data_IF_676380245096
#
_entry.id   IF_676380245096
#
_cell.length_a   1.000
_cell.length_b   1.000
_cell.length_c   1.000
_cell.angle_alpha   90.00
_cell.angle_beta   90.00
_cell.angle_gamma   90.00
#
_symmetry.space_group_name_H-M   'P 1'
#
loop_
_entity.id
_entity.type
_entity.pdbx_description
1 polymer ?
#
# COMPACT_ATOMS: atom_id res chain seq x y z
N UNK A 1 45.02 0.72 -39.58
CA UNK A 1 44.17 2.14 -39.50
C UNK A 1 43.14 1.58 -40.13
N UNK A 2 42.28 0.56 -40.67
CA UNK A 2 41.14 0.47 -40.82
C UNK A 2 40.31 -0.37 -40.14
N UNK A 3 41.35 -1.49 -39.27
CA UNK A 3 40.79 -2.43 -38.35
C UNK A 3 40.66 -1.88 -36.47
N UNK A 4 42.01 -0.67 -36.65
CA UNK A 4 41.93 0.67 -35.23
C UNK A 4 40.59 1.04 -35.43
N UNK A 5 40.35 1.67 -36.66
CA UNK A 5 39.02 2.56 -36.73
C UNK A 5 37.57 1.61 -36.35
N UNK A 6 37.60 0.47 -37.18
CA UNK A 6 36.15 -0.52 -36.68
C UNK A 6 35.97 -0.44 -35.26
N UNK A 7 37.05 -1.54 -34.60
CA UNK A 7 37.45 -1.44 -33.58
C UNK A 7 37.06 -0.54 -32.50
N UNK A 8 37.34 0.99 -32.49
CA UNK A 8 36.88 2.36 -32.00
C UNK A 8 35.67 2.36 -31.62
N UNK A 9 35.26 2.63 -33.53
CA UNK A 9 33.38 2.56 -33.91
C UNK A 9 32.78 1.50 -32.89
N UNK A 10 33.04 -0.22 -32.72
CA UNK A 10 32.16 -0.92 -31.94
C UNK A 10 32.66 -0.60 -30.57
N UNK A 11 33.52 0.07 -29.87
CA UNK A 11 33.51 0.61 -28.95
C UNK A 11 32.51 1.50 -28.24
N UNK A 12 32.46 2.74 -29.06
CA UNK A 12 31.91 3.77 -29.50
C UNK A 12 30.23 3.39 -29.29
N UNK A 13 29.78 2.25 -29.95
CA UNK A 13 28.72 2.21 -30.46
C UNK A 13 28.43 1.33 -29.41
N UNK A 14 28.93 0.39 -28.61
CA UNK A 14 28.79 -0.21 -26.87
C UNK A 14 28.54 0.25 -26.06
N UNK A 15 29.22 1.49 -25.84
CA UNK A 15 29.50 2.63 -24.98
C UNK A 15 27.87 3.56 -25.05
N UNK A 16 27.59 3.74 -26.19
CA UNK A 16 26.53 4.28 -26.61
C UNK A 16 25.08 3.62 -26.16
N UNK A 17 25.10 2.36 -26.69
CA UNK A 17 24.08 1.23 -26.11
C UNK A 17 24.45 1.22 -24.94
N UNK A 18 24.99 0.70 -23.58
CA UNK A 18 25.37 0.94 -22.40
C UNK A 18 24.48 2.15 -22.14
N UNK A 19 24.81 3.16 -21.72
CA UNK A 19 24.23 4.50 -21.55
C UNK A 19 23.04 4.70 -22.12
N UNK A 20 22.62 4.36 -22.76
CA UNK A 20 20.92 4.29 -23.55
C UNK A 20 19.84 3.55 -22.97
N UNK A 21 20.41 2.09 -22.60
CA UNK A 21 20.41 1.14 -21.79
C UNK A 21 20.27 1.74 -20.22
N UNK A 22 20.68 2.20 -19.58
CA UNK A 22 21.23 2.77 -18.46
C UNK A 22 20.20 4.13 -17.97
N UNK A 23 20.30 4.69 -19.01
CA UNK A 23 18.77 5.84 -19.03
C UNK A 23 17.87 5.07 -19.53
N UNK A 24 17.23 4.57 -19.95
CA UNK A 24 15.96 3.94 -19.98
C UNK A 24 15.86 2.98 -19.03
N UNK A 25 16.81 2.02 -18.37
CA UNK A 25 16.13 1.46 -17.13
C UNK A 25 15.94 2.66 -15.93
N UNK A 26 17.17 3.29 -15.82
CA UNK A 26 16.47 4.41 -14.54
C UNK A 26 15.17 5.48 -15.10
N UNK A 27 14.98 5.37 -16.33
CA UNK A 27 13.62 6.02 -16.66
C UNK A 27 12.49 5.70 -16.36
N UNK A 28 12.51 4.27 -16.48
CA UNK A 28 11.01 3.61 -17.05
C UNK A 28 11.15 1.71 -16.33
N UNK A 29 12.32 1.75 -15.78
CA UNK A 29 12.57 0.67 -14.61
C UNK A 29 12.94 0.66 -13.20
N UNK A 30 12.89 1.72 -13.14
CA UNK A 30 12.64 2.13 -11.33
C UNK A 30 12.03 1.65 -10.26
N UNK A 31 12.49 1.08 -9.54
CA UNK A 31 11.62 0.05 -8.19
C UNK A 31 11.85 -1.44 -8.78
N UNK A 32 11.23 -1.84 -7.66
CA UNK A 32 11.16 -3.30 -7.81
C UNK A 32 10.45 -4.06 -8.87
N UNK A 33 10.77 -5.28 -9.46
CA UNK A 33 10.08 -5.63 -10.64
C UNK A 33 8.43 -6.12 -10.06
N UNK A 34 8.53 -6.40 -9.19
CA UNK A 34 7.34 -6.46 -8.45
C UNK A 34 6.20 -5.35 -8.98
N UNK A 35 6.91 -4.28 -7.98
CA UNK A 35 6.08 -2.63 -8.53
C UNK A 35 5.68 -2.73 -9.78
N UNK A 36 7.17 -2.81 -11.10
CA UNK A 36 6.77 -2.71 -12.47
C UNK A 36 5.38 -3.95 -12.89
N UNK A 37 5.59 -4.86 -12.94
CA UNK A 37 4.33 -5.68 -12.88
C UNK A 37 2.97 -5.32 -12.34
N UNK A 38 2.94 -4.96 -11.33
CA UNK A 38 1.60 -4.33 -10.65
C UNK A 38 1.18 -2.87 -11.53
N UNK A 39 2.29 -1.69 -11.87
CA UNK A 39 1.94 -0.84 -12.89
C UNK A 39 1.62 -1.15 -13.78
N UNK A 40 1.90 -2.09 -14.61
CA UNK A 40 1.95 -2.27 -16.16
C UNK A 40 1.03 -3.38 -16.44
N UNK A 41 0.77 -4.88 -15.82
CA UNK A 41 0.26 -5.53 -16.11
C UNK A 41 -1.11 -5.91 -14.73
N UNK A 42 -1.09 -5.34 -13.66
CA UNK A 42 -1.88 -5.19 -12.94
C UNK A 42 -2.08 -6.12 -11.75
N UNK A 43 -1.10 -7.32 -11.99
CA UNK A 43 -0.75 -8.43 -11.34
C UNK A 43 1.07 -8.71 -11.35
N UNK A 44 0.88 -9.79 -10.01
CA UNK A 44 2.30 -10.19 -9.81
C UNK A 44 2.50 -11.12 -10.68
N UNK A 45 3.71 -11.34 -11.64
CA UNK A 45 3.96 -12.58 -12.08
C UNK A 45 5.29 -13.30 -10.97
N UNK A 46 6.16 -12.31 -10.51
CA UNK A 46 6.90 -12.31 -9.46
C UNK A 46 6.34 -12.30 -7.85
N UNK A 47 7.14 -12.78 -6.75
CA UNK A 47 7.16 -12.40 -5.74
C UNK A 47 6.19 -11.14 -5.70
N UNK A 48 5.32 -10.84 -4.72
CA UNK A 48 4.63 -10.21 -4.07
C UNK A 48 5.66 -9.20 -3.46
N UNK A 49 5.18 -7.71 -3.48
CA UNK A 49 6.46 -6.95 -3.13
C UNK A 49 6.17 -6.80 -1.27
N UNK A 50 5.44 -7.06 -0.88
CA UNK A 50 5.60 -7.33 0.46
C UNK A 50 5.84 -9.00 1.06
N UNK A 51 5.66 -9.53 0.32
CA UNK A 51 6.90 -10.92 0.55
C UNK A 51 7.33 -10.72 1.62
N UNK A 52 8.39 -9.80 1.51
CA UNK A 52 10.12 -9.55 2.05
C UNK A 52 9.61 -9.17 3.74
N UNK A 53 8.71 -8.25 3.68
CA UNK A 53 8.07 -7.20 4.49
C UNK A 53 8.59 -8.22 6.02
N UNK A 54 9.00 -7.63 7.39
CA UNK A 54 8.91 -7.82 8.36
C UNK A 54 8.43 -7.38 9.36
N UNK A 55 7.37 -8.83 9.08
CA UNK A 55 5.79 -8.30 9.36
C UNK A 55 5.79 -8.53 10.75
N UNK A 56 6.57 -9.24 12.19
CA UNK A 56 6.98 -8.80 12.90
C UNK A 56 7.52 -7.47 13.75
N UNK A 57 7.92 -7.03 12.59
CA UNK A 57 8.75 -5.50 13.29
C UNK A 57 7.64 -4.29 12.74
N UNK A 58 6.06 -4.53 12.37
CA UNK A 58 5.39 -3.86 12.05
C UNK A 58 4.05 -4.25 12.73
N UNK A 59 3.87 -5.80 13.88
CA UNK A 59 2.29 -6.60 14.16
C UNK A 59 2.04 -6.87 12.96
N UNK A 60 2.44 -6.99 11.32
CA UNK A 60 1.61 -7.06 10.64
C UNK A 60 1.49 -8.73 10.89
N UNK A 61 0.15 -9.36 10.64
CA UNK A 61 -0.15 -11.17 10.53
C UNK A 61 -0.86 -11.10 9.34
N UNK A 62 -0.51 -12.28 8.83
CA UNK A 62 -1.29 -12.70 8.04
C UNK A 62 -2.64 -12.58 8.46
N UNK A 63 -3.71 -12.29 6.77
CA UNK A 63 -5.35 -12.06 7.35
C UNK A 63 -6.06 -13.75 7.33
N UNK A 64 -5.01 -14.82 6.87
CA UNK A 64 -5.70 -16.44 6.57
C UNK A 64 -4.88 -16.85 8.18
N UNK A 65 -4.58 -16.43 8.52
CA UNK A 65 -4.01 -16.69 10.20
C UNK A 65 -5.04 -16.54 11.05
N UNK A 66 -6.06 -15.63 11.11
CA UNK A 66 -7.06 -14.74 11.63
C UNK A 66 -8.02 -15.56 11.81
N UNK A 67 -8.21 -15.81 13.17
CA UNK A 67 -9.50 -16.36 13.62
C UNK A 67 -11.36 -15.67 12.74
N UNK A 68 -11.67 -16.47 12.46
CA UNK A 68 -13.19 -15.84 11.87
C UNK A 68 -13.88 -14.84 12.39
N UNK A 69 -14.26 -15.08 13.83
CA UNK A 69 -14.50 -14.38 14.81
C UNK A 69 -13.50 -13.53 15.77
N UNK A 70 -13.84 -12.54 15.70
CA UNK A 70 -12.75 -11.47 16.03
C UNK A 70 -12.84 -11.97 17.95
N UNK A 71 -11.56 -12.04 18.30
CA UNK A 71 -11.22 -12.38 19.75
C UNK A 71 -11.68 -11.11 20.66
N UNK A 72 -12.18 -11.28 21.77
CA UNK A 72 -12.59 -10.47 22.72
C UNK A 72 -10.77 -9.93 23.47
N UNK A 73 -10.92 -8.77 23.06
CA UNK A 73 -9.53 -8.01 24.15
C UNK A 73 -10.23 -7.87 25.67
N UNK A 74 -11.45 -7.03 25.78
CA UNK A 74 -11.55 -6.88 26.98
C UNK A 74 -13.07 -6.53 26.96
N UNK A 75 -13.77 -6.32 28.18
CA UNK A 75 -15.32 -6.35 28.24
C UNK A 75 -14.87 -5.28 29.77
N UNK A 76 -16.27 -4.17 29.45
CA UNK A 76 -16.47 -3.54 30.62
C UNK A 76 -17.97 -2.67 30.51
N UNK A 77 -18.31 -2.12 31.42
CA UNK A 77 -19.55 -1.80 31.59
C UNK A 77 -19.37 0.03 31.34
N UNK A 78 -20.22 0.65 30.29
CA UNK A 78 -19.80 1.92 30.19
C UNK A 78 -21.20 2.88 31.23
N UNK A 79 -21.63 3.69 30.65
CA UNK A 79 -22.28 4.65 31.64
C UNK A 79 -23.75 4.31 31.91
N UNK A 80 -24.15 4.06 31.11
CA UNK A 80 -25.71 3.02 31.01
C UNK A 80 -25.96 1.90 31.07
N UNK A 81 -24.74 1.34 31.94
CA UNK A 81 -25.35 -0.20 32.14
C UNK A 81 -24.67 -0.83 30.73
N UNK A 82 -24.37 -0.43 29.88
CA UNK A 82 -24.10 -1.06 28.26
C UNK A 82 -22.51 -1.45 28.83
N UNK A 83 -22.77 -3.30 28.10
CA UNK A 83 -21.80 -3.98 28.22
C UNK A 83 -20.90 -3.71 26.81
N UNK A 84 -19.98 -3.20 26.92
CA UNK A 84 -18.51 -2.85 25.81
C UNK A 84 -18.27 -3.60 25.77
N UNK A 85 -17.60 -4.27 24.64
CA UNK A 85 -16.93 -4.82 24.68
C UNK A 85 -15.84 -4.44 23.29
N UNK A 86 -14.60 -4.77 24.05
CA UNK A 86 -13.54 -4.29 22.74
C UNK A 86 -13.04 -5.48 22.31
N UNK A 87 -12.46 -5.41 20.60
CA UNK A 87 -11.96 -6.93 20.16
C UNK A 87 -10.20 -6.48 19.92
N UNK A 88 -9.30 -7.51 19.81
CA UNK A 88 -8.41 -7.64 19.74
C UNK A 88 -8.12 -7.14 18.30
N UNK A 89 -7.16 -6.32 17.98
CA UNK A 89 -7.12 -5.91 16.88
C UNK A 89 -6.24 -6.08 16.37
N UNK A 90 -6.26 -6.80 14.82
CA UNK A 90 -5.27 -6.67 14.00
C UNK A 90 -4.48 -6.33 12.91
N UNK A 91 -3.39 -6.04 12.24
CA UNK A 91 -2.80 -5.34 11.66
C UNK A 91 -2.48 -6.17 10.14
N UNK A 92 -2.76 -6.04 8.87
CA UNK A 92 -2.96 -6.97 7.79
C UNK A 92 -1.90 -5.69 6.98
N UNK A 93 -1.44 -6.20 5.79
CA UNK A 93 -0.67 -5.47 4.76
C UNK A 93 -1.34 -6.18 3.78
N UNK A 94 -1.44 -5.31 2.09
CA UNK A 94 -1.63 -5.48 1.28
C UNK A 94 -1.48 -4.75 -0.45
N UNK A 95 -1.42 -5.01 -1.12
CA UNK A 95 -1.38 -3.82 -2.38
C UNK A 95 -3.00 -4.30 -2.84
N UNK A 96 -3.19 -2.56 -2.97
CA UNK A 96 -4.70 -2.39 -3.44
C UNK A 96 -4.87 -3.02 -4.42
N UNK A 97 -6.15 -3.75 -4.99
CA UNK A 97 -5.84 -4.43 -6.45
C UNK A 97 -7.33 -3.68 -7.05
N UNK A 98 -8.34 -3.37 -6.53
CA UNK A 98 -9.60 -2.90 -6.57
C UNK A 98 -10.29 -2.03 -5.50
N UNK A 99 -11.53 -1.62 -5.94
CA UNK A 99 -12.72 -0.50 -5.25
C UNK A 99 -13.80 -0.73 -5.28
N UNK A 100 -14.89 -1.02 -4.25
CA UNK A 100 -15.96 -0.81 -4.89
C UNK A 100 -16.88 0.37 -4.04
N UNK A 101 -17.25 1.37 -4.94
CA UNK A 101 -17.40 2.65 -3.52
C UNK A 101 -19.15 2.48 -3.57
N UNK A 102 -19.28 1.84 -4.03
CA UNK A 102 -21.05 1.46 -3.91
C UNK A 102 -21.17 0.48 -2.45
N UNK A 103 -20.35 -0.83 -2.51
CA UNK A 103 -20.48 -1.47 -1.00
C UNK A 103 -19.33 -0.51 -0.02
N UNK A 104 -18.69 0.11 -0.53
CA UNK A 104 -17.21 1.03 0.34
C UNK A 104 -16.80 -0.12 1.02
N UNK A 105 -15.91 -1.23 -0.26
CA UNK A 105 -15.03 -2.07 -0.09
C UNK A 105 -14.38 -1.90 -0.87
N UNK A 106 -12.58 -2.25 -0.35
CA UNK A 106 -11.16 -1.98 -1.06
C UNK A 106 -10.69 -3.41 -1.18
N UNK A 107 -10.24 -4.30 -2.07
CA UNK A 107 -9.96 -5.31 -2.31
C UNK A 107 -8.09 -5.32 -2.26
N UNK A 108 -7.87 -5.84 -1.15
CA UNK A 108 -6.27 -6.00 -1.08
C UNK A 108 -5.85 -7.33 -1.61
N UNK A 109 -4.54 -7.56 -2.20
CA UNK A 109 -3.48 -8.78 -2.75
C UNK A 109 -2.96 -8.25 -1.83
N UNK A 110 -2.39 -9.37 -0.48
CA UNK A 110 -1.59 -10.14 0.13
C UNK A 110 -0.55 -10.97 -0.60
N UNK A 111 0.78 -11.67 0.40
CA UNK A 111 1.22 -12.35 0.11
C UNK A 111 0.53 -13.99 0.11
N UNK A 112 -0.19 -13.77 1.15
CA UNK A 112 -1.16 -15.21 1.11
C UNK A 112 -2.37 -15.28 0.51
N UNK A 113 -2.93 -14.17 -0.50
CA UNK A 113 -4.50 -14.01 -0.98
C UNK A 113 -4.92 -12.95 -0.82
N UNK A 114 -6.19 -12.73 -1.45
CA UNK A 114 -6.96 -11.39 -2.08
C UNK A 114 -7.59 -11.89 -0.89
N UNK A 115 -8.20 -10.37 0.01
CA UNK A 115 -8.80 -9.70 1.29
C UNK A 115 -9.73 -8.66 0.65
N UNK A 116 -10.39 -8.89 1.13
CA UNK A 116 -11.81 -7.95 1.31
C UNK A 116 -11.93 -7.11 2.10
N UNK A 117 -11.74 -5.71 2.26
CA UNK A 117 -11.56 -4.84 3.81
C UNK A 117 -12.93 -3.72 3.15
N UNK A 118 -13.63 -4.04 4.46
CA UNK A 118 -15.15 -3.16 4.35
C UNK A 118 -14.96 -2.11 4.86
N UNK A 119 -15.06 -1.20 4.64
CA UNK A 119 -14.95 0.18 5.56
C UNK A 119 -16.37 1.06 5.55
N UNK A 120 -16.37 1.60 6.93
CA UNK A 120 -17.03 2.31 6.93
C UNK A 120 -17.40 3.78 5.72
N UNK A 121 -18.46 3.82 5.35
CA UNK A 121 -19.43 5.21 4.43
C UNK A 121 -18.13 6.32 4.75
N UNK A 122 -18.04 6.80 5.81
CA UNK A 122 -17.40 8.19 6.12
C UNK A 122 -15.98 7.76 5.94
N UNK A 123 -15.45 6.78 6.76
CA UNK A 123 -13.76 6.37 6.65
C UNK A 123 -13.69 6.56 4.75
N UNK A 124 -14.69 5.81 3.85
CA UNK A 124 -14.27 5.56 2.38
C UNK A 124 -14.11 6.61 2.26
N UNK A 125 -15.34 8.03 2.30
CA UNK A 125 -15.08 8.98 1.59
C UNK A 125 -13.94 9.53 2.12
N UNK A 126 -13.46 9.46 3.46
CA UNK A 126 -11.90 10.58 3.67
C UNK A 126 -10.87 9.97 2.63
N UNK A 127 -10.71 8.83 2.81
CA UNK A 127 -9.64 7.95 2.29
C UNK A 127 -9.51 8.15 0.56
N UNK A 128 -10.74 7.62 0.12
CA UNK A 128 -10.70 7.97 -1.33
C UNK A 128 -10.94 9.06 -1.69
N UNK A 129 -10.86 10.45 -1.30
CA UNK A 129 -10.59 11.48 -1.65
C UNK A 129 -9.58 11.71 -2.45
N UNK A 130 -9.69 12.87 -3.72
CA UNK A 130 -8.08 13.01 -4.08
C UNK A 130 -8.43 14.41 -3.35
N UNK A 131 -7.05 14.52 -3.49
CA UNK A 131 -6.71 15.70 -2.93
C UNK A 131 -6.02 16.55 -3.68
N UNK A 132 -6.49 18.13 -4.11
CA UNK A 132 -6.22 19.07 -5.09
C UNK A 132 -5.79 20.38 -4.50
N UNK A 133 -4.69 21.37 -4.87
CA UNK A 133 -4.19 23.01 -4.79
C UNK A 133 -4.80 23.47 -5.98
N UNK A 134 -5.04 24.53 -5.77
CA UNK A 134 -4.66 25.78 -7.00
C UNK A 134 -3.27 26.35 -6.73
N UNK A 135 -2.87 26.54 -7.86
CA UNK A 135 -1.58 27.10 -8.03
C UNK A 135 -1.55 28.83 -7.85
N UNK A 136 -0.49 29.62 -8.30
CA UNK A 136 -1.06 31.14 -8.43
C UNK A 136 -2.04 31.15 -9.61
N UNK A 137 -1.61 30.51 -10.67
CA UNK A 137 -2.60 30.84 -11.62
C UNK A 137 -4.01 30.40 -12.06
N UNK A 138 -4.38 29.54 -10.69
CA UNK A 138 -5.83 29.39 -10.44
C UNK A 138 -5.74 27.51 -11.34
N UNK A 139 -4.82 26.89 -11.53
CA UNK A 139 -4.82 26.07 -11.93
C UNK A 139 -4.80 24.94 -10.43
N UNK A 140 -5.82 23.61 -11.28
CA UNK A 140 -5.80 22.82 -9.88
C UNK A 140 -4.36 21.92 -10.28
N UNK A 141 -4.03 21.44 -9.05
CA UNK A 141 -2.83 20.20 -9.02
C UNK A 141 -3.00 19.14 -8.24
N UNK A 142 -2.76 18.07 -8.28
CA UNK A 142 -3.35 17.05 -7.63
C UNK A 142 -2.36 16.85 -6.86
N UNK A 143 -2.71 17.07 -5.62
CA UNK A 143 -1.54 16.83 -4.32
C UNK A 143 -0.93 14.93 -3.68
N UNK A 144 -2.33 15.09 -3.87
CA UNK A 144 -2.66 13.51 -3.50
C UNK A 144 -4.00 12.67 -3.60
N UNK A 145 -3.22 11.77 -4.28
CA UNK A 145 -4.52 10.43 -5.38
C UNK A 145 -5.34 10.08 -3.98
N UNK A 146 -6.01 9.41 -4.18
CA UNK A 146 -6.63 8.86 -3.16
C UNK A 146 -5.60 7.23 -2.66
N UNK A 147 -5.73 7.21 -1.21
CA UNK A 147 -5.02 5.82 -0.41
C UNK A 147 -5.54 4.56 -1.27
N UNK A 148 -6.94 4.29 -1.67
CA UNK A 148 -7.31 3.55 -2.35
C UNK A 148 -7.40 3.41 -3.83
N UNK A 149 -6.38 3.96 -4.33
CA UNK A 149 -6.09 3.73 -5.69
C UNK A 149 -5.26 2.52 -6.04
N UNK A 150 -5.62 1.79 -6.99
CA UNK A 150 -4.58 0.25 -7.32
C UNK A 150 -3.20 0.67 -7.21
N UNK A 151 -2.28 -0.03 -7.05
CA UNK A 151 -1.15 -0.14 -6.72
C UNK A 151 -0.69 0.16 -5.40
N UNK A 152 -1.38 0.85 -4.81
CA UNK A 152 -0.55 1.38 -2.95
C UNK A 152 -0.74 0.05 -2.46
N UNK A 153 -0.04 0.63 -1.57
CA UNK A 153 0.14 -0.59 -0.50
C UNK A 153 -0.20 -0.04 1.31
N UNK A 154 -0.95 -0.99 1.40
CA UNK A 154 -1.42 0.06 2.56
C UNK A 154 -1.34 -1.22 4.04
N UNK A 155 -0.96 -1.00 5.12
CA UNK A 155 -1.26 -1.43 6.30
C UNK A 155 -2.30 -0.95 7.03
N UNK A 156 -3.19 -1.81 7.58
CA UNK A 156 -4.98 -1.50 7.76
C UNK A 156 -4.67 -2.08 9.15
N UNK A 157 -4.81 -1.62 10.60
CA UNK A 157 -5.50 -2.08 11.84
C UNK A 157 -7.67 -2.18 12.02
N UNK A 158 -7.43 -3.56 12.27
CA UNK A 158 -8.99 -3.35 12.28
C UNK A 158 -9.07 -5.02 12.57
N UNK A 159 -10.19 -5.53 12.79
CA UNK A 159 -10.62 -6.99 12.69
C UNK A 159 -11.23 -7.98 11.96
N UNK A 160 -10.98 -9.20 12.03
CA UNK A 160 -11.53 -9.85 10.59
C UNK A 160 -13.09 -10.60 11.43
N UNK A 161 -14.16 -10.47 10.54
CA UNK A 161 -15.31 -10.84 11.18
C UNK A 161 -15.85 -11.39 9.53
N UNK A 162 -16.01 -12.91 9.82
CA UNK A 162 -16.75 -13.60 8.60
C UNK A 162 -15.13 -13.83 7.70
N UNK A 163 -15.98 -13.31 6.30
CA UNK A 163 -14.67 -13.46 4.99
C UNK A 163 -14.61 -12.36 5.02
N UNK A 164 -14.54 -10.84 5.99
CA UNK A 164 -14.11 -9.53 5.70
C UNK A 164 -13.25 -9.32 6.74
N UNK A 165 -12.09 -8.20 6.13
CA UNK A 165 -11.68 -7.02 6.84
C UNK A 165 -12.24 -5.60 7.50
N UNK A 166 -12.60 -5.36 8.91
CA UNK A 166 -13.17 -3.94 9.05
C UNK A 166 -11.98 -3.18 9.95
N UNK A 167 -12.26 -2.19 8.99
CA UNK A 167 -10.67 -1.29 10.02
C UNK A 167 -11.60 -0.83 10.88
N UNK A 168 -10.71 -0.91 12.39
CA UNK A 168 -11.52 -0.42 13.48
C UNK A 168 -10.42 0.12 14.16
N UNK A 169 -10.40 1.05 14.95
CA UNK A 169 -9.28 1.55 16.23
C UNK A 169 -10.12 2.32 16.93
N UNK A 170 -9.88 1.53 18.53
CA UNK A 170 -9.97 2.04 19.73
C UNK A 170 -9.08 3.74 20.13
N UNK A 171 -9.77 4.25 21.11
CA UNK A 171 -9.19 5.36 21.88
C UNK A 171 -7.82 4.41 22.38
N UNK A 172 -6.50 5.57 22.44
CA UNK A 172 -5.50 5.20 23.02
C UNK A 172 -4.88 3.56 22.28
N UNK A 173 -5.30 3.49 21.21
CA UNK A 173 -4.82 2.34 20.42
C UNK A 173 -3.10 3.21 19.74
N UNK A 174 -1.74 2.39 19.73
CA UNK A 174 -0.89 3.28 19.01
C UNK A 174 -0.78 3.04 17.82
N UNK A 175 -1.40 2.28 17.29
CA UNK A 175 -1.24 2.17 15.57
C UNK A 175 -2.33 2.83 14.57
N UNK A 176 -2.24 3.19 13.59
CA UNK A 176 -3.10 4.15 12.86
C UNK A 176 -3.65 3.24 12.12
N UNK A 177 -5.55 4.16 11.84
CA UNK A 177 -5.96 3.31 11.05
C UNK A 177 -5.84 2.42 10.10
N UNK A 178 -4.65 3.20 8.79
CA UNK A 178 -4.34 3.27 7.67
C UNK A 178 -3.17 3.63 7.62
N UNK A 179 -2.36 2.93 7.30
CA UNK A 179 -0.61 3.68 7.14
C UNK A 179 -0.21 2.94 5.61
N UNK A 180 -0.33 4.00 4.67
CA UNK A 180 0.78 3.87 3.63
C UNK A 180 1.77 4.03 3.30
N UNK A 181 2.14 2.52 2.67
CA UNK A 181 3.82 2.43 2.39
C UNK A 181 3.95 3.41 1.03
N UNK A 182 5.17 3.82 1.61
CA UNK A 182 5.68 4.75 -0.03
C UNK A 182 6.70 3.65 -0.38
N UNK A 183 7.98 3.47 0.09
CA UNK A 183 8.70 2.60 0.05
C UNK A 183 9.51 1.56 1.04
N UNK A 184 9.68 0.44 0.40
CA UNK A 184 10.34 -0.61 1.30
C UNK A 184 11.86 -0.94 0.91
N UNK A 185 12.76 -0.73 1.82
CA UNK A 185 14.04 -1.82 1.33
C UNK A 185 13.88 -3.38 0.79
N UNK A 186 15.08 -3.85 0.23
CA UNK A 186 14.96 -5.02 0.01
C UNK A 186 15.25 -6.52 1.04
N UNK A 187 15.99 -5.34 2.29
CA UNK A 187 15.61 -6.18 3.28
C UNK A 187 14.28 -6.42 4.21
N UNK A 188 12.84 -5.49 3.52
CA UNK A 188 12.01 -5.73 4.03
C UNK A 188 11.50 -4.97 5.20
N UNK A 189 12.42 -3.52 5.16
CA UNK A 189 12.25 -2.45 6.39
C UNK A 189 11.42 -1.42 5.74
N UNK A 190 10.24 -0.69 5.86
CA UNK A 190 9.60 0.09 5.71
C UNK A 190 10.66 1.79 5.66
N UNK A 191 10.98 2.12 4.88
CA UNK A 191 11.95 3.31 4.78
C UNK A 191 10.85 4.45 5.08
N UNK A 192 9.51 4.59 4.20
CA UNK A 192 8.75 5.84 4.49
C UNK A 192 7.67 5.04 4.26
N UNK A 193 6.55 6.01 4.82
CA UNK A 193 5.35 6.23 4.96
C UNK A 193 4.25 6.65 6.03
N UNK A 194 3.14 6.81 5.43
CA UNK A 194 2.35 8.08 5.83
C UNK A 194 1.15 7.62 6.15
N UNK A 195 0.63 8.02 7.15
CA UNK A 195 -0.60 7.71 8.45
C UNK A 195 -1.43 8.87 8.24
N UNK A 196 -1.46 9.62 8.10
CA UNK A 196 -2.02 10.77 8.01
C UNK A 196 -2.23 11.45 6.62
N UNK A 197 -3.60 12.02 6.30
CA UNK A 197 -3.48 12.75 4.83
C UNK A 197 -2.83 13.97 4.55
N UNK A 198 -2.71 14.39 3.61
CA UNK A 198 -2.34 15.78 3.29
C UNK A 198 -3.37 16.57 4.05
N UNK A 199 -2.90 17.64 4.95
CA UNK A 199 -4.30 19.14 5.15
C UNK A 199 -3.81 19.63 4.10
N UNK A 200 -4.89 20.05 3.27
CA UNK A 200 -5.07 21.12 2.53
C UNK A 200 -5.54 22.45 3.42
N UNK A 201 -4.85 23.88 3.70
CA UNK A 201 -5.57 24.55 3.94
C UNK A 201 -6.54 25.52 2.82
#
# INVERSE_FOLDING_TARGET
>A
MRDWMKKEQENILSNLNNILIEENKNKYASGSISKWEMDSLSFYYHDHELSNLKNEVYDIVDYFSIPEEPEIDSVFKGKDDATITLFKLNRIAGTVIDKDKNKNTVTLLTPSGVVVVKVWKSQFSAWDKQISEKDSDGKKHVVEKSWFTRGNKLIITGIKRDDTFIPKKYKGTEWPLFEKIEEIDDKGFILSSSTERVEVE
#
